data_IF_965745802601
#
_entry.id   IF_965745802601
#
_cell.length_a   1.000
_cell.length_b   1.000
_cell.length_c   1.000
_cell.angle_alpha   90.00
_cell.angle_beta   90.00
_cell.angle_gamma   90.00
#
_symmetry.space_group_name_H-M   'P 1'
#
loop_
_entity.id
_entity.type
_entity.pdbx_description
1 polymer ?
#
# COMPACT_ATOMS: atom_id res chain seq x y z
N UNK A 1 13.80 23.25 -12.81
CA UNK A 1 13.78 22.57 -11.68
C UNK A 1 14.01 21.41 -12.50
N UNK A 2 15.18 20.48 -12.64
CA UNK A 2 15.19 18.88 -12.52
C UNK A 2 15.13 18.17 -11.50
N UNK A 3 14.12 17.88 -10.04
CA UNK A 3 13.74 17.54 -8.79
C UNK A 3 14.02 15.85 -9.39
N UNK A 4 12.96 15.12 -10.21
CA UNK A 4 12.97 14.28 -10.75
C UNK A 4 14.39 13.28 -11.90
N UNK A 5 14.83 14.09 -11.69
CA UNK A 5 16.41 13.15 -12.34
C UNK A 5 17.11 13.10 -11.11
N UNK A 6 17.87 11.52 -10.64
CA UNK A 6 18.65 11.31 -9.34
C UNK A 6 19.47 11.73 -9.77
N UNK A 7 20.45 12.39 -9.30
CA UNK A 7 22.02 12.54 -8.85
C UNK A 7 22.85 11.48 -8.97
N UNK A 8 22.52 10.23 -8.90
CA UNK A 8 23.17 8.85 -8.62
C UNK A 8 22.23 7.70 -8.95
N UNK A 9 23.21 6.60 -9.31
CA UNK A 9 22.26 5.31 -9.44
C UNK A 9 22.08 4.36 -8.33
N UNK A 10 22.31 4.92 -7.14
CA UNK A 10 22.07 3.84 -5.64
C UNK A 10 20.70 3.52 -5.13
N UNK A 11 20.04 3.78 -5.93
CA UNK A 11 18.64 3.83 -5.84
C UNK A 11 18.56 2.10 -6.75
N UNK A 12 18.84 2.40 -7.81
CA UNK A 12 18.85 1.17 -8.96
C UNK A 12 19.94 -0.03 -8.76
N UNK A 13 20.85 0.36 -7.63
CA UNK A 13 21.96 -0.67 -7.38
C UNK A 13 21.54 -1.44 -5.85
N UNK A 14 20.51 -0.59 -5.00
CA UNK A 14 20.01 -1.21 -3.84
C UNK A 14 19.08 -2.31 -5.01
N UNK A 15 18.25 -1.88 -5.49
CA UNK A 15 16.85 -2.74 -5.74
C UNK A 15 17.92 -4.19 -6.83
N UNK A 16 18.83 -3.76 -7.15
CA UNK A 16 19.26 -4.97 -8.23
C UNK A 16 20.08 -5.60 -6.75
N UNK A 17 20.80 -4.99 -5.86
CA UNK A 17 21.41 -6.05 -4.38
C UNK A 17 20.29 -6.75 -3.95
N UNK A 18 19.23 -6.13 -3.56
CA UNK A 18 18.04 -7.19 -2.52
C UNK A 18 17.42 -7.76 -3.64
N UNK A 19 17.30 -7.60 -5.43
CA UNK A 19 16.93 -8.88 -5.76
C UNK A 19 17.95 -9.69 -6.46
N UNK A 20 18.96 -9.81 -6.04
CA UNK A 20 20.33 -10.56 -6.69
C UNK A 20 20.08 -11.79 -6.80
N UNK A 21 19.37 -12.51 -5.33
CA UNK A 21 19.01 -13.77 -5.24
C UNK A 21 18.19 -14.49 -6.18
N UNK A 22 17.31 -13.95 -6.65
CA UNK A 22 16.34 -14.42 -7.84
C UNK A 22 17.06 -13.87 -9.19
N UNK A 23 18.02 -13.33 -9.99
CA UNK A 23 18.60 -13.24 -10.95
C UNK A 23 20.10 -14.70 -11.00
N UNK A 24 20.77 -14.77 -10.05
CA UNK A 24 21.62 -15.33 -10.16
C UNK A 24 21.70 -16.52 -8.73
N UNK A 25 21.40 -16.83 -7.88
CA UNK A 25 21.52 -17.75 -6.89
C UNK A 25 21.11 -19.33 -7.53
N UNK A 26 21.30 -20.37 -8.36
CA UNK A 26 20.76 -21.45 -8.78
C UNK A 26 19.62 -21.88 -8.54
N UNK A 27 19.17 -21.91 -6.99
CA UNK A 27 18.06 -22.14 -6.04
C UNK A 27 16.82 -21.90 -6.53
N UNK A 28 17.11 -19.94 -6.35
CA UNK A 28 15.85 -19.45 -6.35
C UNK A 28 15.97 -18.54 -7.49
N UNK A 29 17.02 -18.94 -8.86
CA UNK A 29 16.74 -18.07 -10.28
C UNK A 29 15.53 -18.12 -10.96
N UNK A 30 14.90 -17.40 -11.17
CA UNK A 30 13.70 -16.88 -12.25
C UNK A 30 14.05 -16.55 -13.30
N UNK A 31 12.91 -16.33 -14.42
CA UNK A 31 13.05 -16.58 -15.59
C UNK A 31 13.15 -14.68 -15.56
N UNK A 32 14.14 -15.07 -16.94
CA UNK A 32 14.51 -12.88 -16.87
C UNK A 32 12.91 -12.41 -17.17
N UNK A 33 11.65 -13.11 -17.91
CA UNK A 33 10.60 -12.45 -17.89
C UNK A 33 9.72 -11.63 -16.67
N UNK A 34 10.21 -13.01 -15.62
CA UNK A 34 9.47 -13.10 -13.80
C UNK A 34 10.54 -11.89 -13.31
N UNK A 35 11.62 -11.63 -13.37
CA UNK A 35 12.52 -11.00 -12.73
C UNK A 35 12.17 -9.75 -13.05
N UNK A 36 11.95 -9.48 -14.68
CA UNK A 36 11.24 -7.93 -14.88
C UNK A 36 10.06 -7.47 -14.44
N UNK A 37 9.70 -8.30 -14.49
CA UNK A 37 7.86 -7.93 -13.79
C UNK A 37 8.17 -8.09 -11.98
N UNK A 38 8.97 -8.39 -11.31
CA UNK A 38 9.08 -8.79 -10.05
C UNK A 38 10.02 -6.97 -10.09
N UNK A 39 11.18 -6.46 -10.61
CA UNK A 39 11.57 -5.75 -10.24
C UNK A 39 10.55 -4.52 -10.59
N UNK A 40 9.88 -4.41 -11.42
CA UNK A 40 9.12 -3.40 -11.66
C UNK A 40 7.77 -3.20 -10.70
N UNK A 41 6.87 -4.20 -9.91
CA UNK A 41 6.51 -3.97 -9.27
C UNK A 41 6.73 -3.28 -7.35
N UNK A 42 8.22 -4.06 -7.51
CA UNK A 42 9.30 -3.82 -6.18
C UNK A 42 9.11 -2.41 -6.87
N UNK A 43 9.85 -1.70 -7.44
CA UNK A 43 10.22 -0.37 -7.93
C UNK A 43 9.12 0.74 -7.65
N UNK A 44 7.81 0.06 -8.13
CA UNK A 44 6.74 0.85 -8.17
C UNK A 44 5.47 1.18 -7.15
N UNK A 45 5.86 -0.31 -5.91
CA UNK A 45 4.78 -0.62 -4.73
C UNK A 45 4.41 0.83 -4.58
N UNK A 46 4.92 1.34 -4.04
CA UNK A 46 4.54 2.92 -3.43
C UNK A 46 3.48 3.32 -4.03
N UNK A 47 3.88 3.78 -5.39
CA UNK A 47 3.01 3.96 -6.82
C UNK A 47 2.10 3.62 -6.57
N UNK A 48 1.89 2.36 -6.59
CA UNK A 48 1.05 0.89 -7.08
C UNK A 48 -0.24 0.94 -5.81
N UNK A 49 0.47 0.98 -4.72
CA UNK A 49 -0.54 1.24 -3.71
C UNK A 49 -1.50 2.18 -3.52
N UNK A 50 -1.01 3.52 -3.93
CA UNK A 50 -1.86 4.53 -4.25
C UNK A 50 -2.73 4.57 -5.56
N UNK A 51 -1.95 4.48 -6.74
CA UNK A 51 -3.55 4.12 -7.82
C UNK A 51 -4.37 2.95 -7.67
N UNK A 52 -3.73 1.85 -6.75
CA UNK A 52 -4.28 0.91 -7.00
C UNK A 52 -4.44 0.59 -5.40
N UNK A 53 -5.40 1.34 -4.38
CA UNK A 53 -5.47 1.09 -2.51
C UNK A 53 -6.12 -0.51 -2.64
N UNK A 54 -5.25 -1.12 -1.67
CA UNK A 54 -5.87 -2.48 -1.86
C UNK A 54 -7.07 -2.95 -0.92
N UNK A 55 -8.16 -3.81 -1.39
CA UNK A 55 -9.55 -4.29 -1.42
C UNK A 55 -9.83 -4.32 0.39
N UNK A 56 -8.63 -4.54 1.33
CA UNK A 56 -8.79 -4.75 2.58
C UNK A 56 -9.04 -3.35 3.36
N UNK A 57 -8.06 -2.45 2.68
CA UNK A 57 -8.34 -1.05 3.54
C UNK A 57 -9.60 0.10 3.06
N UNK A 58 -10.02 -0.75 1.78
CA UNK A 58 -11.21 -0.33 1.23
C UNK A 58 -12.58 -1.09 2.31
N UNK A 59 -12.84 -1.85 2.69
CA UNK A 59 -13.34 -2.60 3.78
C UNK A 59 -13.16 -2.42 4.97
N UNK A 60 -12.36 -2.03 5.30
CA UNK A 60 -11.96 -1.32 6.93
C UNK A 60 -12.53 -0.40 7.04
N UNK A 61 -12.25 0.66 5.90
CA UNK A 61 -12.97 1.84 5.70
C UNK A 61 -14.67 1.95 5.24
N UNK A 62 -14.84 0.99 5.08
CA UNK A 62 -16.54 1.01 4.75
C UNK A 62 -17.17 0.67 6.83
N UNK A 63 -16.14 -0.19 7.46
CA UNK A 63 -16.75 -0.93 8.51
C UNK A 63 -16.80 -0.21 9.48
N UNK A 64 -16.32 1.10 9.69
CA UNK A 64 -16.21 2.04 10.89
C UNK A 64 -16.99 3.19 10.81
N UNK A 65 -17.93 3.55 9.64
CA UNK A 65 -18.49 4.45 8.90
C UNK A 65 -19.99 4.00 9.20
N UNK A 66 -20.63 2.63 9.83
CA UNK A 66 -21.48 2.26 10.09
C UNK A 66 -21.77 2.34 11.56
N UNK A 67 -21.20 2.61 12.59
CA UNK A 67 -21.65 3.05 13.77
C UNK A 67 -22.46 3.93 13.86
N UNK A 68 -23.33 4.00 13.55
CA UNK A 68 -24.59 5.35 13.88
C UNK A 68 -24.70 5.54 15.43
N UNK A 69 -24.44 6.70 15.41
CA UNK A 69 -24.91 7.04 16.62
C UNK A 69 -26.17 7.53 17.39
N UNK A 70 -26.85 6.59 17.55
CA UNK A 70 -28.60 6.22 17.92
C UNK A 70 -28.06 7.15 19.27
N UNK A 71 -28.20 8.73 19.08
CA UNK A 71 -28.41 9.51 20.40
C UNK A 71 -29.62 8.77 21.20
N UNK A 72 -29.65 8.68 22.62
CA UNK A 72 -30.68 8.22 23.23
C UNK A 72 -31.62 9.36 23.26
N UNK A 73 -32.66 9.85 23.06
CA UNK A 73 -33.08 11.02 23.36
C UNK A 73 -33.40 10.81 24.78
N UNK A 74 -32.64 11.55 25.88
CA UNK A 74 -33.24 11.55 27.41
C UNK A 74 -34.60 11.55 27.50
N UNK A 75 -36.07 11.03 28.59
CA UNK A 75 -36.84 10.81 28.38
C UNK A 75 -37.20 12.14 29.75
N UNK A 76 -37.30 13.40 29.56
CA UNK A 76 -38.12 14.51 30.08
C UNK A 76 -39.25 14.08 31.21
N UNK A 77 -38.60 13.94 32.46
CA UNK A 77 -39.73 13.71 33.22
C UNK A 77 -40.80 15.05 33.86
N UNK A 78 -41.85 14.74 33.51
CA UNK A 78 -42.89 15.80 33.33
C UNK A 78 -43.68 16.09 34.71
N UNK A 79 -43.25 16.78 35.06
CA UNK A 79 -43.69 17.22 37.27
C UNK A 79 -44.96 17.62 36.99
N UNK A 80 -46.14 17.32 37.17
CA UNK A 80 -47.63 17.53 37.43
C UNK A 80 -46.99 18.23 38.65
N UNK A 81 -47.73 19.80 38.93
CA UNK A 81 -48.27 20.50 40.02
C UNK A 81 -49.10 19.88 40.59
#
# INVERSE_FOLDING_TARGET
MCIAIPATNTCVERLFSDGGNAITSLRTRSQTGEVNQLLFIRRNISTLRELFPPLIEQLKKRKNNNTSTTTMMKRKKFKRR
#
